data_IF_442507666899
#
_entry.id   IF_442507666899
#
_cell.length_a   1.000
_cell.length_b   1.000
_cell.length_c   1.000
_cell.angle_alpha   90.00
_cell.angle_beta   90.00
_cell.angle_gamma   90.00
#
_symmetry.space_group_name_H-M   'P 1'
#
loop_
_entity.id
_entity.type
_entity.pdbx_description
1 polymer ?
#
# COMPACT_ATOMS: atom_id res chain seq x y z
N UNK A 1 39.52 26.87 -45.58
CA UNK A 1 37.93 27.44 -44.06
C UNK A 1 37.34 25.88 -44.14
N UNK A 2 36.84 25.15 -42.75
CA UNK A 2 36.58 23.78 -42.70
C UNK A 2 35.01 24.38 -42.14
N UNK A 3 33.76 24.00 -43.00
CA UNK A 3 32.74 23.54 -42.67
C UNK A 3 32.48 21.86 -41.90
N UNK A 4 32.55 22.30 -40.69
CA UNK A 4 31.72 21.02 -40.15
C UNK A 4 30.93 21.50 -39.00
N UNK A 5 29.54 22.09 -39.41
CA UNK A 5 28.33 21.62 -38.08
C UNK A 5 28.43 20.39 -38.02
N UNK A 6 28.67 20.10 -36.39
CA UNK A 6 28.24 19.17 -35.72
C UNK A 6 26.88 19.41 -34.80
N UNK A 7 25.47 19.38 -35.65
CA UNK A 7 24.32 18.75 -34.69
C UNK A 7 24.37 17.77 -34.30
N UNK A 8 24.82 17.02 -33.69
CA UNK A 8 23.87 15.70 -32.96
C UNK A 8 24.05 15.20 -31.86
N UNK A 9 23.28 15.17 -31.13
CA UNK A 9 21.85 14.85 -30.87
C UNK A 9 21.05 14.99 -29.51
N UNK A 10 19.93 15.05 -29.65
CA UNK A 10 18.78 14.93 -28.57
C UNK A 10 18.58 13.07 -28.40
N UNK A 11 19.44 12.59 -27.40
CA UNK A 11 18.78 11.19 -27.19
C UNK A 11 19.01 11.32 -25.59
N UNK A 12 17.72 11.02 -24.71
CA UNK A 12 17.63 10.94 -23.53
C UNK A 12 19.03 9.88 -23.30
N UNK A 13 19.60 10.56 -22.08
CA UNK A 13 20.81 9.57 -21.77
C UNK A 13 20.36 8.99 -20.34
N UNK A 14 19.91 7.77 -21.05
CA UNK A 14 19.91 6.60 -20.35
C UNK A 14 20.68 6.07 -19.15
N UNK A 15 20.53 6.63 -17.78
CA UNK A 15 21.29 6.56 -16.96
C UNK A 15 21.29 5.92 -15.56
N UNK A 16 22.32 4.76 -15.70
CA UNK A 16 21.82 3.37 -14.80
C UNK A 16 21.60 4.22 -13.31
N UNK A 17 22.52 5.20 -12.79
CA UNK A 17 22.10 5.54 -11.60
C UNK A 17 21.10 6.06 -11.72
N UNK A 18 20.53 7.16 -12.04
CA UNK A 18 19.11 7.74 -12.07
C UNK A 18 18.06 6.56 -12.30
N UNK A 19 18.43 5.58 -12.80
CA UNK A 19 17.20 4.48 -12.58
C UNK A 19 17.49 3.67 -11.60
N UNK A 20 18.60 3.50 -10.98
CA UNK A 20 18.94 2.83 -9.52
C UNK A 20 18.62 3.78 -8.55
N UNK A 21 18.63 4.81 -8.44
CA UNK A 21 17.74 5.49 -7.70
C UNK A 21 16.36 6.04 -7.89
N UNK A 22 15.79 5.84 -9.14
CA UNK A 22 14.36 5.51 -8.95
C UNK A 22 13.74 4.16 -8.59
N UNK A 23 14.49 3.23 -8.83
CA UNK A 23 13.72 1.34 -8.12
C UNK A 23 14.04 1.51 -6.47
N UNK A 24 15.29 2.41 -6.16
CA UNK A 24 15.55 2.14 -4.67
C UNK A 24 14.12 3.44 -3.69
N UNK A 25 13.94 4.07 -4.68
CA UNK A 25 13.14 5.39 -4.31
C UNK A 25 11.55 4.88 -4.01
N UNK A 26 11.33 4.33 -5.05
CA UNK A 26 9.74 3.21 -5.44
C UNK A 26 9.83 2.21 -4.48
N UNK A 27 11.05 1.01 -3.91
CA UNK A 27 11.29 0.51 -2.96
C UNK A 27 10.76 1.44 -1.61
N UNK A 28 11.54 2.13 -1.59
CA UNK A 28 11.12 2.72 -0.21
C UNK A 28 10.12 3.61 0.03
N UNK A 29 9.41 3.78 -0.72
CA UNK A 29 7.77 3.97 -0.73
C UNK A 29 6.96 3.24 -0.46
N UNK A 30 7.93 1.84 -1.22
CA UNK A 30 6.18 0.92 -0.74
C UNK A 30 6.31 0.08 0.06
N UNK A 31 7.50 0.15 0.61
CA UNK A 31 7.72 -0.06 2.28
C UNK A 31 7.02 0.64 3.07
N UNK A 32 7.08 2.04 3.28
CA UNK A 32 6.75 2.83 3.93
C UNK A 32 5.10 3.22 4.12
N UNK A 33 4.21 2.69 2.76
CA UNK A 33 2.71 2.36 1.91
C UNK A 33 2.77 1.16 3.12
N UNK A 34 3.25 0.01 2.88
CA UNK A 34 2.61 -1.49 3.19
C UNK A 34 2.99 -1.33 4.73
N UNK A 35 4.02 -0.82 5.78
CA UNK A 35 3.98 -0.60 7.24
C UNK A 35 2.89 -0.08 7.81
N UNK A 36 2.69 1.25 7.37
CA UNK A 36 1.35 2.06 7.29
C UNK A 36 0.04 1.33 7.60
N UNK A 37 0.07 0.76 6.12
CA UNK A 37 -1.36 0.00 6.31
C UNK A 37 -1.36 -1.43 7.64
N UNK A 38 0.03 -1.99 7.74
CA UNK A 38 -0.01 -3.30 8.53
C UNK A 38 -0.03 -2.41 10.03
N UNK A 39 0.56 -0.95 10.15
CA UNK A 39 0.27 -0.88 11.37
C UNK A 39 -1.31 -1.02 11.83
N UNK A 40 -1.99 0.01 10.88
CA UNK A 40 -3.44 0.58 10.91
C UNK A 40 -4.24 -1.13 11.08
N UNK A 41 -3.95 -1.86 10.25
CA UNK A 41 -4.60 -3.49 10.55
C UNK A 41 -4.17 -4.25 11.73
N UNK A 42 -2.91 -3.45 12.56
CA UNK A 42 -2.58 -4.41 13.33
C UNK A 42 -3.83 -3.55 14.86
N UNK A 43 -3.74 -2.59 14.61
CA UNK A 43 -4.82 -1.29 15.46
C UNK A 43 -6.14 -1.87 15.32
N UNK A 44 -6.34 -1.90 14.36
CA UNK A 44 -7.82 -2.69 13.66
C UNK A 44 -7.84 -3.62 14.75
N UNK A 45 -6.85 -4.67 14.43
CA UNK A 45 -7.26 -6.24 14.93
C UNK A 45 -7.26 -6.03 16.68
N UNK A 46 -5.82 -5.39 17.00
CA UNK A 46 -6.41 -5.34 18.90
C UNK A 46 -7.60 -4.75 19.39
N UNK A 47 -8.04 -3.77 18.19
CA UNK A 47 -9.43 -2.88 19.13
C UNK A 47 -10.40 -3.80 18.73
N UNK A 48 -10.72 -4.80 17.65
CA UNK A 48 -11.67 -5.20 17.71
C UNK A 48 -11.80 -6.91 18.29
N UNK A 49 -10.12 -7.34 18.76
CA UNK A 49 -10.36 -8.45 19.79
C UNK A 49 -10.65 -8.01 21.47
N UNK A 50 -10.23 -6.42 21.84
CA UNK A 50 -10.82 -5.97 22.70
C UNK A 50 -12.35 -5.87 23.10
N UNK A 51 -12.90 -5.29 22.07
CA UNK A 51 -14.45 -5.09 22.27
C UNK A 51 -14.76 -6.53 22.24
N UNK A 52 -14.34 -7.36 20.74
CA UNK A 52 -15.32 -8.75 21.48
C UNK A 52 -14.95 -9.42 22.87
N UNK A 53 -14.12 -9.37 23.69
CA UNK A 53 -13.50 -9.69 25.07
C UNK A 53 -14.85 -8.86 25.72
N UNK A 54 -15.08 -7.36 25.45
CA UNK A 54 -15.89 -6.81 26.38
C UNK A 54 -17.23 -7.33 25.79
N UNK A 55 -17.67 -7.93 24.88
CA UNK A 55 -19.14 -8.19 24.38
C UNK A 55 -19.41 -9.79 25.32
N UNK A 56 -18.16 -10.42 25.49
CA UNK A 56 -18.23 -11.84 25.88
C UNK A 56 -18.42 -11.42 27.21
N UNK A 57 -17.81 -10.82 28.48
CA UNK A 57 -18.45 -10.45 29.47
C UNK A 57 -19.65 -9.75 29.99
N UNK A 58 -19.69 -8.81 29.21
CA UNK A 58 -21.61 -7.80 28.99
C UNK A 58 -22.55 -9.45 28.45
N UNK A 59 -22.15 -9.94 27.47
CA UNK A 59 -23.49 -11.39 27.43
C UNK A 59 -23.29 -11.89 28.62
N UNK A 60 -21.98 -12.65 29.35
CA UNK A 60 -21.75 -13.35 30.67
C UNK A 60 -22.79 -12.93 31.54
N UNK A 61 -22.75 -11.59 31.61
CA UNK A 61 -23.43 -10.62 33.10
C UNK A 61 -24.77 -11.10 33.06
N UNK A 62 -25.20 -10.35 31.34
CA UNK A 62 -26.55 -9.94 31.39
C UNK A 62 -27.04 -11.28 31.44
N UNK A 63 -26.59 -12.44 30.76
CA UNK A 63 -27.38 -13.91 30.95
C UNK A 63 -27.23 -14.54 32.56
N UNK A 64 -26.49 -13.88 33.17
CA UNK A 64 -26.27 -14.02 34.95
C UNK A 64 -27.48 -13.01 35.57
N UNK A 65 -28.03 -11.89 35.14
CA UNK A 65 -29.39 -11.33 35.61
C UNK A 65 -30.36 -11.61 35.37
N UNK A 66 -30.95 -12.83 36.98
CA UNK A 66 -32.43 -13.34 36.17
C UNK A 66 -33.34 -12.31 36.21
N UNK A 67 -33.78 -11.05 36.74
CA UNK A 67 -34.54 -10.59 36.85
C UNK A 67 -35.22 -9.23 35.82
N UNK A 68 -34.30 -8.97 35.08
CA UNK A 68 -34.61 -8.33 33.66
C UNK A 68 -34.14 -8.37 32.27
N UNK A 69 -33.55 -9.65 32.09
CA UNK A 69 -32.62 -9.58 30.89
C UNK A 69 -33.88 -9.82 29.72
N UNK A 70 -33.40 -8.35 28.68
CA UNK A 70 -34.45 -8.57 27.77
C UNK A 70 -33.59 -9.30 26.67
N UNK A 71 -33.91 -10.55 26.03
CA UNK A 71 -33.33 -11.29 24.80
C UNK A 71 -32.75 -10.57 24.03
N UNK A 72 -33.76 -8.98 23.73
CA UNK A 72 -32.87 -7.90 22.84
C UNK A 72 -31.96 -7.56 22.90
N UNK A 73 -31.21 -7.22 24.40
CA UNK A 73 -30.11 -7.29 24.64
C UNK A 73 -28.92 -7.75 24.48
N UNK A 74 -28.79 -9.15 24.70
CA UNK A 74 -28.50 -10.22 24.24
C UNK A 74 -28.01 -10.23 22.47
N UNK A 75 -29.12 -10.76 22.41
CA UNK A 75 -28.97 -10.36 20.21
C UNK A 75 -28.41 -8.90 19.80
N UNK A 76 -28.12 -7.68 20.55
CA UNK A 76 -27.98 -6.75 19.93
C UNK A 76 -26.17 -6.50 20.29
N UNK A 77 -25.78 -7.74 21.58
CA UNK A 77 -24.33 -7.82 22.05
C UNK A 77 -23.62 -8.46 20.97
N UNK A 78 -24.28 -9.49 20.40
CA UNK A 78 -24.23 -10.79 19.63
C UNK A 78 -23.80 -9.90 18.15
N UNK A 79 -25.05 -9.26 17.36
CA UNK A 79 -24.79 -8.18 16.70
C UNK A 79 -23.18 -7.75 16.60
N UNK A 80 -23.41 -7.07 17.71
CA UNK A 80 -21.88 -5.89 17.59
C UNK A 80 -20.34 -6.94 17.29
N UNK A 81 -20.51 -8.67 18.12
CA UNK A 81 -19.50 -9.29 17.87
C UNK A 81 -19.61 -10.05 16.60
N UNK A 82 -20.27 -9.90 15.80
CA UNK A 82 -20.40 -9.89 14.15
C UNK A 82 -19.74 -8.97 13.46
N UNK A 83 -19.98 -7.74 13.36
CA UNK A 83 -19.79 -6.51 13.35
C UNK A 83 -17.85 -6.88 14.08
N UNK A 84 -17.67 -6.84 15.03
CA UNK A 84 -16.35 -6.78 15.60
C UNK A 84 -15.62 -8.21 15.00
N UNK A 85 -15.86 -9.04 14.45
CA UNK A 85 -15.11 -10.52 13.76
C UNK A 85 -14.97 -9.87 12.40
N UNK A 86 -16.42 -9.05 11.57
CA UNK A 86 -15.99 -8.94 10.22
C UNK A 86 -14.74 -7.85 9.93
N UNK A 87 -14.45 -6.47 11.12
CA UNK A 87 -13.56 -5.73 11.08
C UNK A 87 -12.09 -6.71 11.08
N UNK A 88 -12.26 -8.29 12.48
CA UNK A 88 -11.05 -8.06 12.39
C UNK A 88 -10.91 -8.95 11.29
N UNK A 89 -11.67 -9.80 10.28
CA UNK A 89 -11.43 -10.80 9.30
C UNK A 89 -10.71 -9.16 7.96
N UNK A 90 -11.20 -8.73 7.89
CA UNK A 90 -10.45 -7.29 6.72
C UNK A 90 -9.46 -6.75 7.22
N UNK A 91 -9.18 -6.26 8.51
CA UNK A 91 -7.83 -6.22 9.14
C UNK A 91 -6.78 -7.64 8.77
N UNK A 92 -7.03 -8.52 8.95
CA UNK A 92 -6.26 -9.55 8.68
C UNK A 92 -5.96 -9.84 6.88
N UNK A 93 -6.85 -9.20 6.22
CA UNK A 93 -6.81 -9.36 4.96
C UNK A 93 -5.51 -8.23 4.56
N UNK A 94 -5.72 -7.07 4.95
CA UNK A 94 -5.15 -5.64 4.85
C UNK A 94 -3.71 -6.29 5.62
N UNK A 95 -3.38 -6.69 6.52
CA UNK A 95 -2.26 -6.93 6.94
C UNK A 95 -1.25 -8.42 5.88
N UNK A 96 -2.35 -9.60 5.30
CA UNK A 96 -1.48 -10.56 4.23
C UNK A 96 -1.13 -9.46 3.52
N UNK A 97 -2.32 -8.47 2.51
CA UNK A 97 -1.44 -7.92 2.00
C UNK A 97 -0.15 -7.02 2.17
N UNK A 98 -0.04 -6.38 3.21
CA UNK A 98 1.01 -5.84 3.31
C UNK A 98 2.32 -7.32 3.45
N UNK A 99 2.49 -8.65 4.18
CA UNK A 99 3.21 -9.29 3.81
C UNK A 99 3.81 -9.87 1.67
N UNK A 100 2.51 -9.81 1.41
CA UNK A 100 2.98 -9.99 -0.06
C UNK A 100 3.43 -9.28 -0.65
N UNK A 101 2.95 -7.67 -0.33
CA UNK A 101 3.36 -6.34 -1.26
C UNK A 101 5.05 -6.19 -0.03
N UNK A 102 5.21 -6.68 0.11
CA UNK A 102 7.02 -7.16 1.01
C UNK A 102 7.92 -7.76 0.75
N UNK A 103 7.05 -8.91 0.31
CA UNK A 103 7.98 -10.10 -0.77
C UNK A 103 7.60 -9.47 -2.62
N UNK A 104 7.05 -9.12 -2.81
CA UNK A 104 6.87 -7.80 -3.98
C UNK A 104 8.53 -7.12 -3.71
N UNK A 105 8.72 -6.39 -2.99
CA UNK A 105 9.22 -5.16 -3.02
C UNK A 105 11.15 -6.55 -2.91
N UNK A 106 11.00 -6.98 -1.72
CA UNK A 106 12.25 -7.84 -1.49
C UNK A 106 12.74 -8.68 -2.61
N UNK A 107 11.65 -9.44 -3.65
CA UNK A 107 12.26 -9.98 -5.00
C UNK A 107 12.77 -8.51 -5.72
N UNK A 108 11.68 -7.75 -5.93
CA UNK A 108 11.88 -6.29 -7.24
C UNK A 108 13.58 -5.95 -6.38
N UNK A 109 14.00 -5.68 -5.59
CA UNK A 109 15.16 -5.65 -4.81
C UNK A 109 16.76 -6.55 -5.06
N UNK A 110 16.56 -7.91 -4.96
CA UNK A 110 16.76 -8.99 -5.62
C UNK A 110 16.99 -8.78 -7.25
N UNK A 111 16.03 -8.48 -7.78
CA UNK A 111 16.38 -8.47 -8.89
C UNK A 111 17.32 -7.41 -9.61
N UNK A 112 17.43 -6.30 -9.09
CA UNK A 112 17.62 -5.09 -9.06
C UNK A 112 19.18 -5.57 -8.71
N UNK A 113 19.76 -6.29 -7.83
CA UNK A 113 20.78 -6.18 -7.32
C UNK A 113 21.98 -7.31 -8.41
N UNK A 114 20.90 -8.30 -9.00
CA UNK A 114 21.23 -8.94 -9.99
C UNK A 114 21.92 -8.41 -11.13
N UNK A 115 21.12 -7.38 -11.73
CA UNK A 115 20.88 -6.44 -12.51
C UNK A 115 22.14 -5.27 -12.29
N UNK A 116 22.48 -5.30 -11.05
CA UNK A 116 23.59 -4.33 -10.60
C UNK A 116 25.47 -5.15 -10.93
N UNK A 117 25.49 -6.69 -10.73
CA UNK A 117 25.99 -7.86 -10.38
C UNK A 117 26.73 -8.06 -11.62
N UNK A 118 26.11 -7.61 -13.08
CA UNK A 118 25.91 -8.49 -14.41
C UNK A 118 26.64 -7.23 -15.07
N UNK A 119 27.57 -6.67 -15.34
CA UNK A 119 28.74 -6.25 -15.83
C UNK A 119 28.52 -5.87 -17.38
N UNK A 120 27.86 -6.72 -17.83
CA UNK A 120 26.74 -6.16 -19.50
C UNK A 120 25.89 -6.28 -19.39
N UNK A 121 24.64 -6.31 -18.34
CA UNK A 121 23.24 -5.86 -18.13
C UNK A 121 22.96 -4.73 -17.84
N UNK A 122 23.89 -3.83 -17.14
CA UNK A 122 24.02 -2.23 -16.74
C UNK A 122 23.52 -1.76 -18.11
N UNK A 123 23.82 -2.18 -19.03
CA UNK A 123 23.64 -1.18 -20.58
C UNK A 123 22.30 -1.45 -21.16
N UNK A 124 21.86 -2.77 -20.53
CA UNK A 124 20.65 -3.06 -21.39
C UNK A 124 19.31 -2.79 -20.74
N UNK A 125 18.74 -0.93 -21.00
CA UNK A 125 17.29 -0.84 -21.67
C UNK A 125 16.28 -1.74 -20.97
N UNK A 126 16.07 -2.64 -21.99
CA UNK A 126 15.35 -3.39 -21.72
C UNK A 126 14.94 -3.93 -20.22
N UNK A 127 16.28 -4.48 -20.12
CA UNK A 127 16.22 -5.42 -18.40
C UNK A 127 15.32 -4.70 -17.70
N UNK A 128 15.84 -3.07 -17.62
CA UNK A 128 15.29 -2.20 -16.71
C UNK A 128 14.07 -1.68 -16.88
N UNK A 129 13.63 -1.70 -18.36
CA UNK A 129 12.15 -1.35 -18.74
C UNK A 129 11.02 -2.61 -18.46
N UNK A 130 11.39 -4.03 -18.44
CA UNK A 130 10.99 -5.27 -17.79
C UNK A 130 10.87 -5.22 -16.17
N UNK A 131 11.73 -4.95 -15.74
CA UNK A 131 11.96 -4.92 -13.78
C UNK A 131 10.38 -3.50 -13.66
N UNK A 132 10.69 -2.29 -14.24
CA UNK A 132 9.72 -1.21 -13.90
C UNK A 132 8.11 -1.69 -14.30
N UNK A 133 7.77 -2.46 -15.40
CA UNK A 133 6.73 -2.85 -15.99
C UNK A 133 6.36 -4.26 -14.61
N UNK A 134 7.25 -5.15 -14.02
CA UNK A 134 7.09 -5.72 -13.07
C UNK A 134 6.72 -5.16 -11.79
N UNK A 135 7.14 -4.13 -11.55
CA UNK A 135 7.28 -3.95 -10.36
C UNK A 135 5.79 -2.71 -10.50
N UNK A 136 5.56 -2.12 -11.48
CA UNK A 136 3.69 -1.80 -12.52
C UNK A 136 3.04 -1.95 -12.30
N UNK A 137 2.87 -3.48 -12.25
CA UNK A 137 1.77 -4.10 -12.17
C UNK A 137 1.65 -5.10 -10.71
N UNK A 138 1.83 -4.73 -10.02
CA UNK A 138 1.94 -5.05 -8.49
C UNK A 138 1.21 -3.76 -7.91
N UNK A 139 1.00 -2.74 -8.61
CA UNK A 139 0.31 -1.74 -8.06
C UNK A 139 -1.23 -1.76 -8.48
N UNK A 140 -2.49 -1.89 -7.63
CA UNK A 140 -3.73 -2.31 -8.34
C UNK A 140 -4.68 -0.84 -8.16
N UNK A 141 -4.08 -0.08 -7.47
CA UNK A 141 -5.14 1.24 -6.64
C UNK A 141 -4.67 2.81 -7.86
N UNK A 142 -5.77 3.45 -7.78
CA UNK A 142 -5.12 4.90 -8.65
C UNK A 142 -4.16 5.75 -8.07
N UNK A 143 -3.89 5.93 -6.51
CA UNK A 143 -3.30 6.52 -5.61
C UNK A 143 -1.78 5.71 -5.68
N UNK A 144 -1.99 4.35 -5.88
CA UNK A 144 -0.69 3.76 -5.96
C UNK A 144 0.08 4.09 -7.64
N UNK A 145 -0.97 4.58 -8.48
CA UNK A 145 -0.05 4.64 -9.93
C UNK A 145 0.33 6.06 -9.80
N UNK A 146 -0.20 7.11 -8.94
CA UNK A 146 -0.37 8.26 -8.96
C UNK A 146 1.00 8.06 -8.40
N UNK A 147 1.32 7.74 -7.12
CA UNK A 147 3.02 7.87 -6.70
C UNK A 147 4.18 7.05 -7.32
N UNK A 148 3.58 5.97 -8.29
CA UNK A 148 4.57 5.66 -9.02
C UNK A 148 4.91 6.47 -10.41
N UNK A 149 4.19 7.07 -10.91
CA UNK A 149 3.81 8.24 -12.11
C UNK A 149 4.75 9.18 -11.21
N UNK A 150 4.74 9.84 -10.30
CA UNK A 150 5.26 10.73 -9.54
C UNK A 150 6.66 10.24 -9.38
N UNK A 151 7.15 9.53 -8.64
CA UNK A 151 8.46 9.24 -8.75
C UNK A 151 9.48 9.13 -10.35
N UNK A 152 8.78 8.48 -11.28
CA UNK A 152 9.14 7.92 -12.69
C UNK A 152 9.03 9.59 -13.43
N UNK A 153 8.41 10.63 -12.66
CA UNK A 153 8.62 12.16 -13.19
C UNK A 153 10.18 12.25 -12.66
N UNK A 154 10.87 11.63 -11.31
CA UNK A 154 11.78 12.10 -10.55
C UNK A 154 11.72 12.68 -9.18
N UNK A 155 10.54 12.48 -8.51
CA UNK A 155 9.90 13.30 -7.39
C UNK A 155 10.99 12.22 -6.48
N UNK A 156 11.21 12.91 -5.21
CA UNK A 156 11.77 12.17 -3.96
C UNK A 156 10.81 11.34 -3.51
N UNK A 157 10.76 10.11 -2.62
CA UNK A 157 10.21 8.88 -2.24
C UNK A 157 9.07 9.48 -1.14
N UNK A 158 9.69 10.49 -0.73
CA UNK A 158 8.87 11.34 0.15
C UNK A 158 8.00 11.76 -0.31
N UNK A 159 7.85 13.21 -0.99
CA UNK A 159 7.17 13.86 -2.34
C UNK A 159 6.00 12.92 -2.66
N UNK A 160 6.65 11.88 -3.16
CA UNK A 160 5.49 10.56 -3.86
C UNK A 160 4.28 9.83 -2.86
N UNK A 161 4.84 9.92 -1.56
CA UNK A 161 3.88 9.79 -0.55
C UNK A 161 3.12 10.31 0.04
N UNK A 162 3.45 11.96 -0.59
CA UNK A 162 2.91 12.67 0.33
C UNK A 162 1.85 13.10 -0.80
N UNK A 163 2.00 12.73 -2.06
CA UNK A 163 1.14 12.99 -3.06
C UNK A 163 -0.10 11.81 -3.09
N UNK A 164 0.35 10.29 -2.72
CA UNK A 164 -0.41 9.21 -2.55
C UNK A 164 -1.04 9.11 -0.91
N UNK A 165 -0.71 9.90 0.21
CA UNK A 165 -1.48 10.25 1.10
C UNK A 165 -2.19 11.10 0.95
N UNK A 166 -1.99 12.57 0.11
CA UNK A 166 -3.03 13.63 -0.61
C UNK A 166 -4.60 12.80 -1.26
N UNK A 167 -4.44 12.23 -2.35
CA UNK A 167 -5.00 11.26 -2.92
C UNK A 167 -6.02 10.57 -2.31
N UNK A 168 -5.34 9.14 -1.06
CA UNK A 168 -6.15 8.80 -0.78
C UNK A 168 -6.78 9.07 0.53
N UNK A 169 -6.94 10.58 0.75
CA UNK A 169 -7.51 11.29 1.95
C UNK A 169 -9.15 12.07 0.81
N UNK A 170 -8.38 12.27 -0.55
CA UNK A 170 -9.73 12.92 -1.60
C UNK A 170 -10.75 12.03 -2.12
N UNK A 171 -9.89 10.73 -2.19
CA UNK A 171 -10.41 9.44 -2.41
C UNK A 171 -11.53 9.07 -1.82
N UNK A 172 -11.19 8.97 0.06
CA UNK A 172 -12.01 9.18 1.21
C UNK A 172 -13.24 10.14 1.16
N UNK A 173 -12.63 11.42 1.23
CA UNK A 173 -13.66 12.49 1.02
C UNK A 173 -14.62 12.62 0.05
N UNK A 174 -14.47 11.90 -1.04
CA UNK A 174 -15.73 11.59 -2.49
C UNK A 174 -16.29 10.55 -2.05
N UNK A 175 -15.96 9.31 -1.53
CA UNK A 175 -16.57 8.15 -1.19
C UNK A 175 -18.17 8.60 -0.14
N UNK A 176 -17.30 9.23 0.96
CA UNK A 176 -18.76 10.08 2.11
C UNK A 176 -19.57 10.81 1.57
N UNK A 177 -19.08 11.66 0.42
CA UNK A 177 -20.42 12.54 -0.35
C UNK A 177 -20.97 11.51 -1.26
N UNK A 178 -20.33 10.72 -1.73
CA UNK A 178 -21.40 9.88 -3.12
C UNK A 178 -22.20 9.32 -2.09
N UNK A 179 -22.20 9.13 -0.65
CA UNK A 179 -23.97 9.00 -0.14
C UNK A 179 -24.58 10.27 -0.31
N UNK A 180 -25.03 10.18 -1.29
CA UNK A 180 -26.13 11.30 -1.05
C UNK A 180 -27.81 10.44 -1.27
N UNK A 181 -28.52 10.45 0.10
CA UNK A 181 -29.81 10.01 0.66
C UNK A 181 -30.22 9.15 -1.07
N UNK A 182 -30.57 8.12 -0.64
CA UNK A 182 -31.18 7.45 -2.12
C UNK A 182 -32.78 6.55 -0.82
#
# INVERSE_FOLDING_TARGET
>A
MTDKKVSLGSESEWCFRSETTTLLALSIAQIHMSLTEGDNSINTLSASFQELANICLNVEKLAKNDESTSMASIVGEVENMSGQINSAIVAFQFYDRLCQRMEHVASSLENLAELLTDDGKFIDAQGWQALREKIKQHYTMKEEHLMFESIMKGSSAHEAMEIYRQSLLESKANEDDDIELF
#
